data_IF_324778395605
#
_entry.id   IF_324778395605
#
_cell.length_a   1.000
_cell.length_b   1.000
_cell.length_c   1.000
_cell.angle_alpha   90.00
_cell.angle_beta   90.00
_cell.angle_gamma   90.00
#
_symmetry.space_group_name_H-M   'P 1'
#
loop_
_entity.id
_entity.type
_entity.pdbx_description
1 polymer ?
#
# COMPACT_ATOMS: atom_id res chain seq x y z
N UNK A 1 30.81 -71.56 29.06
CA UNK A 1 30.09 -70.68 28.65
C UNK A 1 28.65 -70.23 28.61
N UNK A 2 28.71 -68.88 29.63
CA UNK A 2 27.13 -68.90 30.22
C UNK A 2 26.54 -67.83 29.70
N UNK A 3 25.30 -68.13 29.05
CA UNK A 3 24.43 -66.96 28.76
C UNK A 3 23.67 -66.54 29.41
N UNK A 4 23.72 -65.30 30.30
CA UNK A 4 22.54 -65.01 31.38
C UNK A 4 21.71 -64.32 30.47
N UNK A 5 20.52 -64.94 30.11
CA UNK A 5 19.08 -64.10 30.07
C UNK A 5 19.14 -63.13 30.84
N UNK A 6 18.93 -61.92 30.35
CA UNK A 6 18.23 -60.45 31.14
C UNK A 6 17.16 -60.81 30.89
N UNK A 7 16.47 -61.09 32.08
CA UNK A 7 15.13 -60.73 32.01
C UNK A 7 14.65 -59.55 31.92
N UNK A 8 13.97 -59.24 30.77
CA UNK A 8 13.19 -57.32 30.74
C UNK A 8 11.95 -57.74 30.92
N UNK A 9 11.87 -57.13 32.31
CA UNK A 9 11.06 -56.64 32.97
C UNK A 9 9.48 -56.22 32.08
N UNK A 10 8.41 -56.79 32.29
CA UNK A 10 7.69 -56.45 31.29
C UNK A 10 7.10 -54.94 31.19
N UNK A 11 7.03 -54.51 32.50
CA UNK A 11 6.75 -52.70 32.84
C UNK A 11 7.57 -52.10 31.78
N UNK A 12 8.18 -52.15 31.05
CA UNK A 12 9.54 -51.69 30.48
C UNK A 12 8.76 -51.50 29.09
N UNK A 13 8.37 -52.25 28.61
CA UNK A 13 7.90 -53.02 27.10
C UNK A 13 7.04 -52.16 27.10
N UNK A 14 5.71 -51.77 28.07
CA UNK A 14 4.03 -50.94 28.16
C UNK A 14 4.83 -49.37 27.79
N UNK A 15 5.79 -49.11 28.60
CA UNK A 15 6.27 -47.74 28.70
C UNK A 15 6.98 -47.24 26.98
N UNK A 16 7.52 -48.18 26.66
CA UNK A 16 8.12 -47.90 25.05
C UNK A 16 7.02 -48.01 24.36
N UNK A 17 6.15 -48.59 24.26
CA UNK A 17 4.33 -48.74 23.67
C UNK A 17 3.64 -47.08 23.85
N UNK A 18 3.87 -46.83 25.10
CA UNK A 18 2.92 -45.56 25.51
C UNK A 18 3.80 -44.37 24.52
N UNK A 19 4.77 -44.41 24.18
CA UNK A 19 5.70 -43.23 23.71
C UNK A 19 5.42 -42.94 22.14
N UNK A 20 3.84 -44.00 21.70
CA UNK A 20 4.02 -44.23 20.55
C UNK A 20 2.59 -43.43 19.66
N UNK A 21 2.29 -43.02 20.69
CA UNK A 21 0.77 -42.64 20.44
C UNK A 21 0.82 -41.24 20.58
N UNK A 22 1.73 -40.48 21.08
CA UNK A 22 1.67 -39.24 20.88
C UNK A 22 2.09 -38.43 19.68
N UNK A 23 1.92 -39.11 18.63
CA UNK A 23 1.74 -38.35 17.04
C UNK A 23 0.36 -37.74 16.74
N UNK A 24 0.08 -36.29 17.53
CA UNK A 24 -0.79 -35.42 17.03
C UNK A 24 -0.57 -35.27 15.80
N UNK A 25 -1.31 -35.65 14.85
CA UNK A 25 -1.99 -35.51 13.57
C UNK A 25 -2.08 -34.38 13.74
N UNK A 26 -1.28 -33.28 13.11
CA UNK A 26 -1.24 -31.84 12.30
C UNK A 26 -2.39 -32.14 11.11
N UNK A 27 -3.85 -32.02 11.35
CA UNK A 27 -4.56 -31.75 10.95
C UNK A 27 -4.35 -30.54 9.88
N UNK A 28 -3.74 -30.43 8.72
CA UNK A 28 -3.51 -29.67 7.85
C UNK A 28 -5.16 -29.38 7.12
N UNK A 29 -5.85 -28.48 8.00
CA UNK A 29 -7.08 -28.14 7.34
C UNK A 29 -7.46 -27.56 5.80
N UNK A 30 -7.57 -29.14 4.93
CA UNK A 30 -7.79 -28.42 3.63
C UNK A 30 -9.06 -27.35 3.31
N UNK A 31 -8.57 -26.54 3.40
CA UNK A 31 -9.59 -25.08 3.16
C UNK A 31 -10.47 -25.73 1.60
N UNK A 32 -11.78 -25.93 1.80
CA UNK A 32 -12.36 -25.89 0.58
C UNK A 32 -12.91 -24.83 -0.64
N UNK A 33 -13.01 -25.09 -1.33
CA UNK A 33 -12.99 -24.48 -2.40
C UNK A 33 -14.52 -22.97 -2.79
N UNK A 34 -15.20 -23.42 -1.89
CA UNK A 34 -16.68 -22.90 -1.03
C UNK A 34 -16.43 -21.97 0.32
N UNK A 35 -15.05 -22.40 1.28
CA UNK A 35 -14.42 -21.78 2.03
C UNK A 35 -13.73 -20.58 1.71
N UNK A 36 -12.88 -20.74 0.70
CA UNK A 36 -12.23 -19.93 -0.41
C UNK A 36 -13.07 -19.00 -0.98
N UNK A 37 -14.24 -19.53 -1.83
CA UNK A 37 -14.87 -18.44 -2.48
C UNK A 37 -15.84 -17.46 -1.12
N UNK A 38 -15.98 -17.78 -0.85
CA UNK A 38 -16.87 -16.75 0.47
C UNK A 38 -15.79 -16.36 1.26
N UNK A 39 -14.46 -16.72 1.65
CA UNK A 39 -13.44 -15.71 2.01
C UNK A 39 -13.36 -14.68 1.20
N UNK A 40 -12.81 -14.81 -0.25
CA UNK A 40 -12.63 -13.59 -1.17
C UNK A 40 -13.77 -13.02 -1.13
N UNK A 41 -15.25 -13.08 -1.48
CA UNK A 41 -16.30 -12.36 -1.08
C UNK A 41 -16.21 -11.66 0.23
N UNK A 42 -15.65 -12.23 1.23
CA UNK A 42 -16.26 -11.16 2.31
C UNK A 42 -14.95 -10.24 2.56
N UNK A 43 -14.22 -10.91 1.60
CA UNK A 43 -12.83 -9.74 1.34
C UNK A 43 -12.80 -8.80 0.37
N UNK A 44 -13.52 -8.87 -0.57
CA UNK A 44 -13.88 -7.68 -1.68
C UNK A 44 -15.18 -6.95 -0.74
N UNK A 45 -16.18 -7.14 -0.23
CA UNK A 45 -16.88 -6.70 0.37
C UNK A 45 -16.45 -5.60 1.52
N UNK A 46 -15.86 -6.23 2.24
CA UNK A 46 -14.97 -5.26 3.00
C UNK A 46 -14.15 -4.21 2.64
N UNK A 47 -12.97 -4.59 1.46
CA UNK A 47 -12.54 -3.36 0.69
C UNK A 47 -13.28 -2.58 -0.04
N UNK A 48 -14.68 -2.69 -0.52
CA UNK A 48 -15.01 -1.82 -1.33
C UNK A 48 -16.42 -0.75 -0.22
N UNK A 49 -16.04 -1.37 1.37
CA UNK A 49 -16.36 -0.74 2.66
C UNK A 49 -15.47 0.44 2.63
N UNK A 50 -13.88 -0.01 3.15
CA UNK A 50 -12.93 0.52 3.22
C UNK A 50 -12.99 2.02 1.94
N UNK A 51 -12.86 1.44 0.93
CA UNK A 51 -12.38 2.60 -0.72
C UNK A 51 -13.62 3.43 -0.24
N UNK A 52 -14.89 3.09 -0.11
CA UNK A 52 -16.14 4.39 0.09
C UNK A 52 -15.86 5.22 1.57
N UNK A 53 -15.27 4.55 2.52
CA UNK A 53 -14.74 5.32 3.62
C UNK A 53 -14.02 6.51 3.26
N UNK A 54 -13.01 5.96 2.38
CA UNK A 54 -11.84 6.53 2.35
C UNK A 54 -11.99 8.09 1.31
N UNK A 55 -13.08 7.47 0.56
CA UNK A 55 -13.45 8.50 -0.74
C UNK A 55 -14.20 9.73 0.00
N UNK A 56 -15.23 9.27 1.16
CA UNK A 56 -15.86 10.44 1.89
C UNK A 56 -14.99 11.22 2.86
N UNK A 57 -13.78 10.90 3.34
CA UNK A 57 -12.81 11.51 3.97
C UNK A 57 -12.38 12.14 3.22
N UNK A 58 -12.08 11.93 1.54
CA UNK A 58 -11.27 12.70 0.82
C UNK A 58 -12.51 14.05 0.86
N UNK A 59 -13.40 13.41 0.09
CA UNK A 59 -14.48 14.60 -0.15
C UNK A 59 -14.55 15.87 1.18
N UNK A 60 -14.58 15.20 2.44
CA UNK A 60 -14.75 15.82 3.79
C UNK A 60 -13.70 17.27 3.89
N UNK A 61 -12.32 16.68 3.07
CA UNK A 61 -11.37 17.39 3.25
C UNK A 61 -11.39 18.44 2.26
N UNK A 62 -11.76 17.95 0.79
CA UNK A 62 -11.57 18.96 -0.04
C UNK A 62 -13.06 19.89 0.05
N UNK A 63 -13.99 19.59 0.96
CA UNK A 63 -14.96 20.68 1.08
C UNK A 63 -14.27 21.79 2.10
N UNK A 64 -13.85 20.53 3.18
CA UNK A 64 -13.35 21.74 4.55
C UNK A 64 -12.19 22.70 3.99
N UNK A 65 -11.58 22.83 3.07
CA UNK A 65 -10.84 23.16 2.57
C UNK A 65 -10.77 24.20 1.09
N UNK A 66 -12.10 24.07 0.90
CA UNK A 66 -12.41 24.73 -0.50
C UNK A 66 -11.22 24.36 -1.76
N UNK A 67 -11.49 23.76 -1.81
CA UNK A 67 -10.11 22.54 -2.85
C UNK A 67 -11.21 22.68 -4.15
N UNK A 68 -10.94 22.83 -5.33
CA UNK A 68 -11.30 22.48 -6.50
C UNK A 68 -10.83 21.53 -7.50
N UNK A 69 -11.33 20.13 -7.30
CA UNK A 69 -10.66 19.22 -7.47
C UNK A 69 -11.59 17.83 -8.85
N UNK A 70 -10.57 17.19 -9.37
CA UNK A 70 -11.62 16.17 -10.10
C UNK A 70 -10.62 14.90 -9.73
N UNK A 71 -11.79 13.45 -9.36
CA UNK A 71 -11.87 12.21 -9.17
C UNK A 71 -10.96 11.53 -10.77
N UNK A 72 -10.59 10.92 -10.31
CA UNK A 72 -10.14 9.74 -11.69
C UNK A 72 -11.01 8.74 -11.37
N UNK A 73 -11.11 7.75 -12.25
CA UNK A 73 -11.40 5.92 -12.26
C UNK A 73 -11.02 5.33 -11.18
N UNK A 74 -9.72 5.39 -10.66
CA UNK A 74 -8.67 4.97 -9.90
C UNK A 74 -8.84 5.41 -8.78
N UNK A 75 -9.33 6.41 -8.52
CA UNK A 75 -9.49 7.05 -7.25
C UNK A 75 -8.60 8.62 -6.44
N UNK A 76 -7.91 8.58 -7.71
CA UNK A 76 -6.93 9.61 -7.30
C UNK A 76 -7.45 10.93 -7.29
N UNK A 77 -7.55 12.21 -6.75
CA UNK A 77 -8.02 13.48 -6.39
C UNK A 77 -6.63 14.27 -6.89
N UNK A 78 -7.19 15.03 -7.61
CA UNK A 78 -6.27 15.98 -8.78
C UNK A 78 -6.65 17.37 -8.97
N UNK A 79 -5.86 18.64 -8.21
CA UNK A 79 -6.46 19.98 -8.70
C UNK A 79 -5.19 20.46 -9.53
N UNK A 80 -5.21 21.14 -10.38
CA UNK A 80 -3.97 22.01 -10.82
C UNK A 80 -4.21 23.65 -10.54
N UNK A 81 -3.23 23.85 -9.86
CA UNK A 81 -3.66 25.35 -9.45
C UNK A 81 -2.78 26.71 -10.07
N UNK A 82 -1.90 25.93 -10.31
CA UNK A 82 -1.14 27.21 -11.71
C UNK A 82 -0.72 26.02 -13.01
N UNK A 83 -0.70 26.51 -14.53
CA UNK A 83 -0.66 26.14 -15.36
C UNK A 83 0.82 26.72 -15.39
N UNK A 84 1.82 25.49 -16.01
CA UNK A 84 2.90 25.81 -16.93
C UNK A 84 2.60 25.87 -18.49
N UNK A 85 3.63 26.36 -19.05
CA UNK A 85 3.53 26.63 -20.68
C UNK A 85 4.59 25.90 -20.80
N UNK A 86 4.79 24.75 -20.05
CA UNK A 86 6.07 24.10 -20.70
C UNK A 86 5.34 22.17 -21.27
N UNK A 87 6.42 21.56 -21.77
CA UNK A 87 5.88 20.15 -22.24
C UNK A 87 4.93 18.99 -21.24
N UNK A 88 3.99 18.67 -21.78
CA UNK A 88 3.00 17.73 -20.81
C UNK A 88 4.23 16.48 -20.84
N UNK A 89 3.83 15.81 -19.32
CA UNK A 89 4.57 14.42 -19.31
C UNK A 89 4.18 13.32 -19.98
N UNK A 90 4.82 12.80 -20.11
CA UNK A 90 4.18 11.64 -20.60
C UNK A 90 4.76 10.07 -20.20
N UNK A 91 4.54 9.27 -21.01
CA UNK A 91 4.78 7.57 -20.16
C UNK A 91 6.48 7.64 -20.74
N UNK A 92 7.18 7.19 -20.06
CA UNK A 92 8.88 6.64 -19.82
C UNK A 92 9.48 7.59 -19.83
N UNK A 93 9.35 8.94 -19.62
CA UNK A 93 9.62 10.37 -19.17
C UNK A 93 10.43 10.01 -18.02
N UNK A 94 11.36 10.77 -17.40
CA UNK A 94 12.28 10.89 -16.65
C UNK A 94 11.95 12.59 -16.27
N UNK A 95 10.79 12.08 -14.95
CA UNK A 95 10.14 13.31 -14.63
C UNK A 95 10.95 13.58 -13.20
N UNK A 96 11.16 15.36 -13.13
CA UNK A 96 11.96 15.59 -11.56
C UNK A 96 10.68 16.74 -10.83
N UNK A 97 10.52 16.49 -9.91
CA UNK A 97 9.49 17.08 -8.68
C UNK A 97 9.87 17.68 -7.87
N UNK A 98 9.42 18.66 -7.71
CA UNK A 98 9.46 19.68 -6.13
C UNK A 98 8.39 18.82 -5.26
N UNK A 99 8.11 18.91 -4.14
CA UNK A 99 6.87 17.93 -3.35
C UNK A 99 7.22 18.42 -1.99
N UNK A 100 5.72 18.30 -1.67
CA UNK A 100 5.61 18.04 -0.16
C UNK A 100 4.28 17.26 -0.06
N UNK A 101 4.20 15.40 1.07
CA UNK A 101 3.73 14.90 1.24
C UNK A 101 3.54 15.18 3.05
N UNK A 102 1.87 15.54 3.21
CA UNK A 102 1.20 15.32 4.40
C UNK A 102 -0.01 14.32 4.25
N UNK A 103 -0.30 14.29 5.65
CA UNK A 103 -1.42 13.65 5.78
C UNK A 103 -2.77 14.44 6.14
N UNK A 104 -4.21 14.30 6.07
CA UNK A 104 -5.29 14.93 5.93
C UNK A 104 -5.91 16.05 7.40
N UNK A 105 -4.80 16.07 8.41
CA UNK A 105 -4.91 16.59 9.35
C UNK A 105 -3.66 18.04 9.17
N UNK A 106 -2.92 17.51 8.37
CA UNK A 106 -1.54 18.39 7.88
C UNK A 106 -0.70 18.26 8.44
N UNK A 107 -0.31 17.29 9.07
CA UNK A 107 0.87 16.39 9.29
C UNK A 107 2.22 16.40 8.18
N UNK A 108 3.52 17.04 8.34
CA UNK A 108 4.27 16.73 7.30
C UNK A 108 4.42 16.07 7.39
N UNK A 109 4.85 14.75 6.42
CA UNK A 109 5.66 13.85 6.53
C UNK A 109 7.03 14.07 5.85
N UNK A 110 7.29 14.61 4.24
CA UNK A 110 8.21 14.78 3.71
C UNK A 110 8.13 15.78 2.95
N UNK A 111 9.21 16.60 2.62
CA UNK A 111 9.30 17.64 1.77
C UNK A 111 10.96 17.86 1.13
N UNK A 112 10.50 18.20 0.19
CA UNK A 112 11.46 18.35 -0.73
C UNK A 112 12.65 19.55 -0.91
N UNK A 113 12.17 20.35 0.28
CA UNK A 113 13.13 21.71 1.00
C UNK A 113 14.26 21.08 1.61
N UNK A 114 13.67 19.91 2.64
CA UNK A 114 14.44 19.38 3.26
C UNK A 114 15.36 17.88 2.82
N UNK A 115 14.71 17.08 1.42
CA UNK A 115 15.43 16.04 0.77
C UNK A 115 15.76 16.44 -0.08
N UNK A 116 15.37 17.07 -0.82
CA UNK A 116 16.05 17.24 -2.40
C UNK A 116 14.72 17.13 -3.41
N UNK A 117 14.94 17.67 -4.62
CA UNK A 117 13.42 16.96 -5.42
C UNK A 117 13.34 15.65 -5.57
N UNK A 118 12.79 14.85 -6.48
CA UNK A 118 12.50 13.80 -6.57
C UNK A 118 12.22 13.48 -7.86
N UNK A 119 13.31 12.60 -8.30
CA UNK A 119 13.01 11.99 -9.55
C UNK A 119 12.67 10.66 -10.01
N UNK A 120 11.88 10.05 -11.06
CA UNK A 120 11.75 9.07 -11.33
C UNK A 120 11.31 8.90 -12.92
N UNK A 121 11.43 7.53 -13.54
CA UNK A 121 10.87 7.55 -14.87
C UNK A 121 9.70 7.20 -14.67
N UNK A 122 8.63 7.59 -15.37
CA UNK A 122 6.75 7.17 -15.64
C UNK A 122 6.80 5.96 -15.65
N UNK A 123 6.13 4.87 -15.44
CA UNK A 123 5.50 3.29 -15.22
C UNK A 123 6.55 2.90 -15.50
N UNK A 124 8.08 3.12 -14.80
CA UNK A 124 8.77 1.81 -13.82
C UNK A 124 8.66 1.82 -12.36
N UNK A 125 7.99 2.12 -12.02
CA UNK A 125 7.57 2.03 -10.38
C UNK A 125 8.51 2.80 -9.50
N UNK A 126 9.04 2.78 -8.10
CA UNK A 126 9.36 3.14 -7.55
C UNK A 126 9.06 4.39 -6.92
N UNK A 127 7.78 4.92 -7.28
CA UNK A 127 7.32 5.75 -6.42
C UNK A 127 5.13 5.36 -6.22
N UNK A 128 5.07 6.29 -5.95
CA UNK A 128 3.60 5.55 -5.37
C UNK A 128 2.54 5.70 -6.82
N UNK A 129 1.77 4.24 -7.17
CA UNK A 129 1.02 4.61 -8.21
C UNK A 129 0.13 6.31 -8.72
N UNK A 130 -0.09 6.49 -7.59
CA UNK A 130 -1.18 7.59 -7.99
C UNK A 130 0.09 8.93 -8.13
N UNK A 131 0.87 8.94 -7.48
CA UNK A 131 1.86 10.07 -8.28
C UNK A 131 2.26 9.58 -9.61
N UNK A 132 2.32 8.65 -10.28
CA UNK A 132 2.94 8.41 -11.78
C UNK A 132 1.81 8.42 -12.44
N UNK A 133 0.56 8.27 -11.82
CA UNK A 133 -0.88 8.59 -12.66
C UNK A 133 -0.91 10.60 -12.56
N UNK A 134 -1.02 10.69 -11.52
CA UNK A 134 -0.76 12.07 -11.37
C UNK A 134 -0.27 12.96 -12.18
N UNK A 135 1.02 12.80 -12.46
CA UNK A 135 2.57 13.21 -13.56
C UNK A 135 1.58 13.60 -14.65
N UNK A 136 1.35 12.84 -14.78
CA UNK A 136 0.51 12.38 -16.15
C UNK A 136 -0.11 13.72 -16.64
N UNK A 137 -1.20 13.94 -15.70
CA UNK A 137 -1.80 15.58 -16.08
C UNK A 137 -1.62 16.59 -16.18
N UNK A 138 0.23 16.72 -15.86
CA UNK A 138 0.96 17.67 -15.82
C UNK A 138 2.18 18.42 -17.04
N UNK A 139 2.17 19.71 -17.07
CA UNK A 139 3.27 20.08 -17.76
C UNK A 139 4.11 20.44 -17.14
N UNK A 140 5.06 20.90 -17.76
CA UNK A 140 6.89 21.62 -16.68
C UNK A 140 5.85 22.79 -16.41
N UNK A 141 6.25 23.11 -15.16
CA UNK A 141 6.08 24.58 -14.49
C UNK A 141 4.67 24.11 -13.94
N UNK A 142 3.83 23.32 -14.02
CA UNK A 142 2.66 23.47 -13.04
C UNK A 142 2.56 22.66 -11.74
N UNK A 143 1.44 23.29 -10.77
CA UNK A 143 1.51 23.26 -9.73
C UNK A 143 0.54 22.31 -9.74
N UNK A 144 0.02 21.38 -8.65
CA UNK A 144 -1.09 20.78 -8.38
C UNK A 144 -1.00 20.55 -6.73
N UNK A 145 -2.18 20.18 -6.57
CA UNK A 145 -2.17 18.75 -5.70
C UNK A 145 -3.09 17.59 -5.94
N UNK A 146 -2.54 16.59 -5.52
CA UNK A 146 -2.91 15.02 -5.73
C UNK A 146 -3.18 14.61 -3.91
N UNK A 147 -5.26 13.86 -3.90
CA UNK A 147 -4.76 13.19 -2.97
C UNK A 147 -5.43 11.98 -2.85
N UNK A 148 -4.40 11.24 -2.24
CA UNK A 148 -4.29 9.59 -2.39
C UNK A 148 -4.89 8.88 -1.48
N UNK A 149 -6.00 8.20 -1.93
CA UNK A 149 -6.12 6.82 -1.22
C UNK A 149 -5.16 5.70 -0.82
N UNK A 150 -5.22 4.83 0.27
CA UNK A 150 -4.33 4.26 0.48
C UNK A 150 -3.93 3.37 -0.46
N UNK A 151 -4.74 2.82 -1.58
CA UNK A 151 -4.68 1.98 -2.72
C UNK A 151 -3.63 2.27 -3.37
N UNK A 152 -3.51 3.74 -3.83
CA UNK A 152 -2.85 4.57 -4.70
C UNK A 152 -1.12 5.21 -3.97
N UNK A 153 -1.00 4.94 -2.84
CA UNK A 153 -0.46 5.28 -1.79
C UNK A 153 0.53 4.43 -1.02
N UNK A 154 0.68 4.44 0.32
CA UNK A 154 1.65 3.42 0.60
C UNK A 154 0.69 2.19 1.35
N UNK A 155 -0.56 1.66 0.98
CA UNK A 155 -1.51 0.89 1.21
C UNK A 155 -1.56 0.49 2.55
N UNK A 156 -1.84 -0.82 2.90
CA UNK A 156 -2.22 -1.40 4.16
C UNK A 156 -0.83 -0.86 5.31
N UNK A 157 0.44 -1.22 5.04
CA UNK A 157 1.08 -0.82 6.01
C UNK A 157 2.19 0.42 5.96
N UNK A 158 1.41 1.20 5.37
CA UNK A 158 2.18 2.64 5.34
C UNK A 158 3.63 2.54 4.62
N UNK A 159 4.50 3.55 5.23
CA UNK A 159 5.87 3.56 4.87
C UNK A 159 6.56 3.03 5.61
N UNK A 160 6.60 2.73 6.64
CA UNK A 160 7.25 2.12 7.92
C UNK A 160 7.89 3.10 8.64
N UNK A 161 7.70 4.34 7.84
CA UNK A 161 8.18 5.67 8.67
C UNK A 161 7.32 6.42 9.35
N UNK A 162 7.34 7.49 8.01
CA UNK A 162 6.59 9.15 8.25
C UNK A 162 4.62 8.70 8.41
N UNK A 163 4.32 8.08 6.84
CA UNK A 163 2.96 7.58 7.12
C UNK A 163 2.45 6.33 7.59
N UNK A 164 1.34 6.62 8.34
CA UNK A 164 0.83 5.54 8.63
C UNK A 164 -0.05 4.27 8.39
N UNK A 165 0.09 3.62 8.80
CA UNK A 165 -1.08 2.41 8.05
C UNK A 165 -2.00 2.80 7.76
N UNK A 166 -2.64 2.79 6.37
CA UNK A 166 -3.69 2.86 5.49
C UNK A 166 -4.24 4.20 5.77
N UNK A 167 -2.91 5.45 5.43
CA UNK A 167 -3.38 6.90 5.40
C UNK A 167 -3.23 7.30 4.50
N UNK A 168 -4.48 8.16 4.11
CA UNK A 168 -4.46 8.97 2.89
C UNK A 168 -3.65 10.06 2.89
N UNK A 169 -2.83 10.42 1.76
CA UNK A 169 -1.66 11.54 1.79
C UNK A 169 -2.28 12.84 0.98
N UNK A 170 -1.57 13.46 1.21
CA UNK A 170 -2.19 14.95 0.14
C UNK A 170 -0.20 15.38 -0.53
N UNK A 171 -0.58 14.91 -1.87
CA UNK A 171 0.96 15.46 -2.30
C UNK A 171 0.70 16.55 -2.84
N UNK A 172 1.50 17.86 -2.68
CA UNK A 172 1.75 19.41 -3.46
C UNK A 172 2.55 19.43 -4.54
N UNK A 173 2.89 18.83 -5.08
CA UNK A 173 3.58 19.11 -6.53
C UNK A 173 3.95 20.32 -7.20
N UNK A 174 5.43 20.74 -7.57
CA UNK A 174 5.78 21.34 -8.87
C UNK A 174 6.38 20.21 -10.17
N UNK A 175 6.15 20.28 -10.93
CA UNK A 175 6.77 19.69 -12.42
C UNK A 175 7.93 20.75 -12.96
N UNK A 176 8.76 20.40 -12.33
CA UNK A 176 9.96 20.85 -13.08
C UNK A 176 10.76 20.41 -13.98
N UNK A 177 11.09 19.16 -14.40
CA UNK A 177 11.38 18.48 -15.79
C UNK A 177 10.62 17.52 -15.83
N UNK A 178 10.48 17.04 -17.37
CA UNK A 178 9.96 15.88 -18.00
C UNK A 178 10.98 15.46 -19.44
N UNK A 179 11.89 14.65 -19.25
CA UNK A 179 12.91 14.47 -20.47
C UNK A 179 12.16 13.14 -20.81
N UNK A 180 12.42 12.84 -22.40
CA UNK A 180 12.35 11.51 -22.95
C UNK A 180 13.06 10.26 -22.24
#
# INVERSE_FOLDING_TARGET
MNYQIMKVNGLYLVFILMLFHFCSGNQEKTITNAELHNTEEALVGANRILVKKDREKIMAYVRRNNLTMKETSSGLWYGIERYGFGVKAQENALVTLKYKVSLLDGTVCYDSDSLGVKQFTIGKGGVESGLEEGVLFLSIGDKATFIMPPHLAHGLPGDGNKIPARSIIVYDVILLKAEP
#
